data_IF_947114018223
#
_entry.id   IF_947114018223
#
_cell.length_a   1.000
_cell.length_b   1.000
_cell.length_c   1.000
_cell.angle_alpha   90.00
_cell.angle_beta   90.00
_cell.angle_gamma   90.00
#
_symmetry.space_group_name_H-M   'P 1'
#
loop_
_entity.id
_entity.type
_entity.pdbx_description
1 polymer ?
2 non-polymer ?
3 water ?
#
# COMPACT_ATOMS: atom_id res chain seq x y z
N UNK A 1 9.80 -13.41 -21.24
CA UNK A 1 11.22 -13.81 -21.03
C UNK A 1 11.40 -14.46 -19.66
N UNK A 2 11.03 -13.71 -18.63
CA UNK A 2 11.13 -14.17 -17.25
C UNK A 2 10.03 -13.44 -16.47
N UNK A 3 9.72 -13.92 -15.27
CA UNK A 3 8.68 -13.32 -14.43
C UNK A 3 8.47 -11.82 -14.66
N UNK A 4 7.36 -11.47 -15.32
CA UNK A 4 7.05 -10.08 -15.60
C UNK A 4 6.23 -9.44 -14.46
N UNK A 5 6.84 -8.51 -13.75
CA UNK A 5 6.21 -7.83 -12.63
C UNK A 5 5.82 -6.39 -12.97
N UNK A 6 4.63 -5.98 -12.53
CA UNK A 6 4.18 -4.60 -12.77
C UNK A 6 3.81 -4.02 -11.41
N UNK A 7 4.40 -2.87 -11.06
CA UNK A 7 4.14 -2.26 -9.76
C UNK A 7 3.57 -0.86 -9.91
N UNK A 8 2.61 -0.51 -9.06
CA UNK A 8 2.03 0.83 -9.13
C UNK A 8 2.55 1.72 -8.01
N UNK A 9 2.59 3.02 -8.30
CA UNK A 9 3.07 4.03 -7.36
C UNK A 9 4.51 3.86 -6.99
N UNK A 10 5.39 3.91 -7.98
CA UNK A 10 6.83 3.71 -7.77
C UNK A 10 7.68 4.98 -7.61
N UNK A 11 7.06 6.13 -7.41
CA UNK A 11 7.84 7.36 -7.26
C UNK A 11 8.54 7.45 -5.91
N UNK A 12 8.22 6.53 -5.01
CA UNK A 12 8.83 6.51 -3.68
C UNK A 12 8.18 5.46 -2.78
N UNK A 13 8.72 5.37 -1.58
CA UNK A 13 8.24 4.44 -0.55
C UNK A 13 8.42 3.00 -1.02
N UNK A 14 7.57 2.15 -0.48
CA UNK A 14 7.57 0.71 -0.76
C UNK A 14 7.71 0.46 -2.26
N UNK A 15 6.92 1.16 -3.05
CA UNK A 15 6.97 0.97 -4.50
C UNK A 15 8.35 1.08 -5.13
N UNK A 16 9.02 2.19 -4.89
CA UNK A 16 10.35 2.42 -5.45
C UNK A 16 11.38 1.38 -4.97
N UNK A 17 11.39 1.12 -3.67
CA UNK A 17 12.32 0.17 -3.11
C UNK A 17 12.07 -1.25 -3.62
N UNK A 18 10.80 -1.60 -3.72
CA UNK A 18 10.43 -2.92 -4.20
C UNK A 18 10.86 -3.13 -5.66
N UNK A 19 10.63 -2.13 -6.50
CA UNK A 19 11.00 -2.18 -7.92
C UNK A 19 12.49 -2.44 -8.17
N UNK A 20 13.35 -1.67 -7.53
CA UNK A 20 14.79 -1.83 -7.69
C UNK A 20 15.24 -3.13 -7.04
N UNK A 21 14.61 -3.51 -5.93
CA UNK A 21 14.96 -4.75 -5.25
C UNK A 21 14.72 -5.92 -6.18
N UNK A 22 13.63 -5.83 -6.94
CA UNK A 22 13.28 -6.87 -7.88
C UNK A 22 14.23 -6.83 -9.07
N UNK A 23 14.24 -5.70 -9.77
CA UNK A 23 15.08 -5.51 -10.93
C UNK A 23 16.56 -5.85 -10.71
N UNK A 24 17.10 -5.50 -9.54
CA UNK A 24 18.50 -5.76 -9.25
C UNK A 24 18.78 -7.11 -8.60
N UNK A 25 17.78 -7.98 -8.59
CA UNK A 25 17.96 -9.30 -7.98
C UNK A 25 19.05 -10.07 -8.73
N UNK A 26 20.00 -10.67 -7.99
CA UNK A 26 21.10 -11.45 -8.57
C UNK A 26 20.69 -12.50 -9.62
N UNK A 27 19.56 -13.16 -9.40
CA UNK A 27 19.07 -14.18 -10.33
C UNK A 27 18.70 -13.61 -11.70
N UNK A 28 18.43 -12.30 -11.75
CA UNK A 28 18.07 -11.63 -12.99
C UNK A 28 16.83 -12.26 -13.64
N UNK A 29 15.99 -12.89 -12.82
CA UNK A 29 14.78 -13.54 -13.35
C UNK A 29 13.54 -12.67 -13.34
N UNK A 30 13.69 -11.39 -13.02
CA UNK A 30 12.56 -10.47 -12.98
C UNK A 30 12.68 -9.33 -13.96
N UNK A 31 11.58 -9.04 -14.65
CA UNK A 31 11.54 -7.93 -15.57
C UNK A 31 10.52 -6.99 -14.90
N UNK A 32 10.95 -5.79 -14.53
CA UNK A 32 10.10 -4.84 -13.82
C UNK A 32 9.55 -3.65 -14.58
N UNK A 33 8.24 -3.44 -14.46
CA UNK A 33 7.56 -2.29 -15.07
C UNK A 33 7.11 -1.40 -13.89
N UNK A 34 7.87 -0.37 -13.60
CA UNK A 34 7.54 0.54 -12.53
C UNK A 34 6.64 1.58 -13.10
N UNK A 35 5.51 1.79 -12.44
CA UNK A 35 4.47 2.74 -12.85
C UNK A 35 4.51 3.98 -11.97
N UNK A 36 4.21 5.13 -12.56
CA UNK A 36 4.19 6.39 -11.81
C UNK A 36 3.11 7.27 -12.40
N UNK A 37 2.50 8.10 -11.56
CA UNK A 37 1.46 9.02 -12.00
C UNK A 37 2.09 10.11 -12.86
N UNK A 38 3.11 10.78 -12.33
CA UNK A 38 3.84 11.84 -13.05
C UNK A 38 5.25 11.35 -13.33
N UNK A 39 5.66 11.35 -14.59
CA UNK A 39 6.99 10.90 -14.95
C UNK A 39 8.11 11.82 -14.45
N UNK A 40 7.81 13.11 -14.31
CA UNK A 40 8.82 14.06 -13.86
C UNK A 40 9.38 13.71 -12.49
N UNK A 41 8.91 12.61 -11.91
CA UNK A 41 9.37 12.19 -10.60
C UNK A 41 10.10 10.85 -10.69
N UNK A 42 10.44 10.42 -11.90
CA UNK A 42 11.13 9.15 -12.06
C UNK A 42 12.61 9.21 -11.69
N UNK A 43 13.11 10.41 -11.44
CA UNK A 43 14.51 10.59 -11.07
C UNK A 43 15.00 9.66 -9.98
N UNK A 44 14.43 9.79 -8.79
CA UNK A 44 14.78 8.96 -7.65
C UNK A 44 14.81 7.47 -7.97
N UNK A 45 13.88 7.01 -8.80
CA UNK A 45 13.85 5.60 -9.15
C UNK A 45 15.08 5.21 -9.96
N UNK A 46 15.42 6.02 -10.97
CA UNK A 46 16.58 5.75 -11.80
C UNK A 46 17.88 5.89 -11.02
N UNK A 47 17.95 6.90 -10.16
CA UNK A 47 19.13 7.10 -9.35
C UNK A 47 19.33 5.89 -8.44
N UNK A 48 18.24 5.37 -7.90
CA UNK A 48 18.33 4.21 -7.03
C UNK A 48 18.69 2.97 -7.84
N UNK A 49 18.25 2.94 -9.09
CA UNK A 49 18.52 1.81 -9.98
C UNK A 49 19.99 1.71 -10.36
N UNK A 50 20.67 2.86 -10.39
CA UNK A 50 22.08 2.90 -10.73
C UNK A 50 22.88 2.51 -9.49
N UNK A 51 22.41 2.93 -8.34
CA UNK A 51 23.06 2.63 -7.07
C UNK A 51 23.20 1.13 -6.87
N UNK A 52 22.17 0.39 -7.29
CA UNK A 52 22.15 -1.06 -7.15
C UNK A 52 22.54 -1.74 -8.45
N UNK A 53 23.05 -0.95 -9.39
CA UNK A 53 23.49 -1.46 -10.67
C UNK A 53 22.49 -2.45 -11.25
N UNK A 54 21.35 -1.96 -11.68
CA UNK A 54 20.35 -2.84 -12.26
C UNK A 54 20.74 -3.06 -13.70
N UNK A 55 20.78 -4.32 -14.15
CA UNK A 55 21.15 -4.58 -15.55
C UNK A 55 20.23 -3.85 -16.51
N UNK A 56 20.74 -3.46 -17.68
CA UNK A 56 19.91 -2.75 -18.65
C UNK A 56 18.76 -3.62 -19.17
N UNK A 57 17.54 -3.08 -19.16
CA UNK A 57 16.40 -3.83 -19.65
C UNK A 57 15.67 -4.65 -18.60
N UNK A 58 15.96 -4.40 -17.32
CA UNK A 58 15.29 -5.14 -16.26
C UNK A 58 14.31 -4.19 -15.56
N UNK A 59 14.37 -2.92 -15.93
CA UNK A 59 13.51 -1.89 -15.36
C UNK A 59 13.03 -0.89 -16.40
N UNK A 60 11.71 -0.76 -16.52
CA UNK A 60 11.12 0.18 -17.46
C UNK A 60 10.11 1.00 -16.69
N UNK A 61 9.97 2.27 -17.03
CA UNK A 61 9.00 3.12 -16.36
C UNK A 61 7.85 3.44 -17.29
N UNK A 62 6.64 3.40 -16.75
CA UNK A 62 5.43 3.71 -17.49
C UNK A 62 4.63 4.72 -16.70
N UNK A 63 3.98 5.64 -17.42
CA UNK A 63 3.13 6.62 -16.78
C UNK A 63 1.76 5.95 -16.67
N UNK A 64 1.22 5.91 -15.46
CA UNK A 64 -0.08 5.27 -15.26
C UNK A 64 -0.86 5.95 -14.12
N UNK A 65 -2.02 6.48 -14.47
CA UNK A 65 -2.90 7.14 -13.51
C UNK A 65 -4.00 6.15 -13.17
N UNK A 66 -3.92 5.54 -11.99
CA UNK A 66 -4.92 4.55 -11.57
C UNK A 66 -6.32 5.19 -11.38
N UNK A 67 -6.37 6.51 -11.50
CA UNK A 67 -7.61 7.23 -11.36
C UNK A 67 -8.29 7.27 -12.71
N UNK A 68 -7.63 6.71 -13.70
CA UNK A 68 -8.14 6.71 -15.06
C UNK A 68 -7.99 5.33 -15.70
N UNK A 69 -9.11 4.78 -16.18
CA UNK A 69 -9.11 3.46 -16.80
C UNK A 69 -8.52 3.43 -18.21
N UNK A 70 -8.49 4.57 -18.89
CA UNK A 70 -7.92 4.64 -20.22
C UNK A 70 -6.40 4.56 -20.11
N UNK A 71 -5.86 5.07 -19.00
CA UNK A 71 -4.41 5.06 -18.77
C UNK A 71 -4.01 3.68 -18.28
N UNK A 72 -4.94 2.98 -17.63
CA UNK A 72 -4.70 1.64 -17.12
C UNK A 72 -4.62 0.69 -18.33
N UNK A 73 -5.48 0.93 -19.31
CA UNK A 73 -5.53 0.12 -20.52
C UNK A 73 -4.32 0.38 -21.41
N UNK A 74 -3.98 1.65 -21.59
CA UNK A 74 -2.84 2.01 -22.43
C UNK A 74 -1.57 1.39 -21.89
N UNK A 75 -1.47 1.31 -20.57
CA UNK A 75 -0.29 0.73 -19.95
C UNK A 75 -0.22 -0.78 -20.22
N UNK A 76 -1.29 -1.50 -19.89
CA UNK A 76 -1.35 -2.94 -20.11
C UNK A 76 -0.84 -3.33 -21.49
N UNK A 77 -1.05 -2.45 -22.47
CA UNK A 77 -0.61 -2.73 -23.82
C UNK A 77 0.87 -2.42 -24.01
N UNK A 78 1.43 -1.55 -23.18
CA UNK A 78 2.84 -1.21 -23.31
C UNK A 78 3.69 -2.34 -22.78
N UNK A 79 3.02 -3.37 -22.23
CA UNK A 79 3.69 -4.55 -21.67
C UNK A 79 4.09 -5.52 -22.79
N UNK A 80 5.23 -5.23 -23.40
CA UNK A 80 5.80 -6.00 -24.50
C UNK A 80 5.67 -7.50 -24.36
N UNK A 81 6.06 -8.07 -23.22
CA UNK A 81 5.95 -9.50 -23.03
C UNK A 81 4.54 -10.02 -23.30
N UNK A 82 3.57 -9.12 -23.28
CA UNK A 82 2.19 -9.54 -23.52
C UNK A 82 1.67 -10.39 -22.37
N UNK A 83 2.28 -10.26 -21.21
CA UNK A 83 1.86 -11.02 -20.05
C UNK A 83 2.34 -10.37 -18.76
N UNK A 84 1.57 -10.55 -17.69
CA UNK A 84 1.94 -10.03 -16.39
C UNK A 84 1.85 -11.22 -15.46
N UNK A 85 2.95 -11.55 -14.80
CA UNK A 85 2.95 -12.68 -13.89
C UNK A 85 2.67 -12.26 -12.45
N UNK A 86 3.15 -11.07 -12.10
CA UNK A 86 2.96 -10.55 -10.76
C UNK A 86 2.47 -9.11 -10.79
N UNK A 87 1.26 -8.89 -10.29
CA UNK A 87 0.71 -7.55 -10.21
C UNK A 87 0.82 -7.11 -8.76
N UNK A 88 1.46 -5.98 -8.54
CA UNK A 88 1.59 -5.47 -7.17
C UNK A 88 0.80 -4.17 -7.15
N UNK A 89 -0.28 -4.14 -6.37
CA UNK A 89 -1.12 -2.96 -6.28
C UNK A 89 -0.65 -2.20 -5.07
N UNK A 90 0.18 -1.20 -5.32
CA UNK A 90 0.80 -0.43 -4.27
C UNK A 90 0.39 1.04 -4.21
N UNK A 91 -0.04 1.62 -5.33
CA UNK A 91 -0.44 3.02 -5.32
C UNK A 91 -1.34 3.29 -4.12
N UNK A 92 -0.97 4.27 -3.31
CA UNK A 92 -1.73 4.61 -2.12
C UNK A 92 -1.72 6.09 -1.81
N UNK A 93 -2.64 6.51 -0.94
CA UNK A 93 -2.75 7.91 -0.56
C UNK A 93 -3.15 8.01 0.90
N UNK A 94 -2.59 8.98 1.60
CA UNK A 94 -2.91 9.15 3.00
C UNK A 94 -3.75 10.39 3.21
N UNK A 95 -4.32 10.49 4.40
CA UNK A 95 -5.15 11.63 4.78
C UNK A 95 -5.19 11.65 6.29
N UNK A 96 -4.77 12.77 6.86
CA UNK A 96 -4.74 12.92 8.31
C UNK A 96 -5.50 14.16 8.70
N UNK A 97 -6.18 14.09 9.84
CA UNK A 97 -6.94 15.22 10.31
C UNK A 97 -8.34 14.83 10.79
N UNK A 98 -9.01 15.71 11.54
CA UNK A 98 -10.36 15.40 12.03
C UNK A 98 -11.33 15.43 10.85
N UNK A 99 -12.26 14.49 10.83
CA UNK A 99 -13.23 14.39 9.73
C UNK A 99 -13.79 15.70 9.20
N UNK A 100 -14.39 16.49 10.07
CA UNK A 100 -15.00 17.76 9.66
C UNK A 100 -14.05 18.74 8.98
N UNK A 101 -12.75 18.59 9.23
CA UNK A 101 -11.80 19.50 8.61
C UNK A 101 -11.32 19.03 7.25
N UNK A 102 -11.72 17.83 6.83
CA UNK A 102 -11.27 17.29 5.54
C UNK A 102 -12.13 17.75 4.38
N UNK A 103 -11.49 18.13 3.27
CA UNK A 103 -12.24 18.57 2.11
C UNK A 103 -13.00 17.40 1.52
N UNK A 104 -14.01 17.68 0.70
CA UNK A 104 -14.78 16.59 0.10
C UNK A 104 -14.02 15.93 -1.04
N UNK A 105 -13.35 16.75 -1.83
CA UNK A 105 -12.56 16.25 -2.95
C UNK A 105 -11.39 15.41 -2.45
N UNK A 106 -10.80 15.81 -1.33
CA UNK A 106 -9.70 15.04 -0.76
C UNK A 106 -10.19 13.65 -0.36
N UNK A 107 -11.34 13.57 0.30
CA UNK A 107 -11.88 12.28 0.72
C UNK A 107 -12.19 11.42 -0.51
N UNK A 108 -12.78 12.02 -1.53
CA UNK A 108 -13.11 11.28 -2.75
C UNK A 108 -11.84 10.83 -3.46
N UNK A 109 -10.80 11.65 -3.41
CA UNK A 109 -9.54 11.32 -4.05
C UNK A 109 -8.89 10.10 -3.40
N UNK A 110 -8.84 10.08 -2.08
CA UNK A 110 -8.22 8.97 -1.38
C UNK A 110 -8.88 7.64 -1.69
N UNK A 111 -10.21 7.64 -1.83
CA UNK A 111 -10.94 6.41 -2.11
C UNK A 111 -10.87 6.02 -3.56
N UNK A 112 -10.86 7.01 -4.43
CA UNK A 112 -10.78 6.80 -5.86
C UNK A 112 -9.42 6.18 -6.21
N UNK A 113 -8.36 6.68 -5.60
CA UNK A 113 -7.01 6.19 -5.84
C UNK A 113 -6.72 4.86 -5.11
N UNK A 114 -7.02 4.83 -3.82
CA UNK A 114 -6.77 3.66 -2.98
C UNK A 114 -7.69 2.47 -3.21
N UNK A 115 -8.99 2.74 -3.42
CA UNK A 115 -9.92 1.63 -3.61
C UNK A 115 -10.36 1.41 -5.04
N UNK A 116 -10.92 2.42 -5.70
CA UNK A 116 -11.36 2.22 -7.06
C UNK A 116 -10.16 1.98 -7.95
N UNK A 117 -9.05 2.62 -7.62
CA UNK A 117 -7.84 2.45 -8.39
C UNK A 117 -7.39 1.00 -8.47
N UNK A 118 -7.32 0.30 -7.33
CA UNK A 118 -6.89 -1.10 -7.39
C UNK A 118 -7.95 -2.00 -7.98
N UNK A 119 -9.19 -1.52 -8.03
CA UNK A 119 -10.27 -2.30 -8.62
C UNK A 119 -10.06 -2.24 -10.13
N UNK A 120 -9.77 -1.04 -10.64
CA UNK A 120 -9.52 -0.85 -12.07
C UNK A 120 -8.34 -1.71 -12.55
N UNK A 121 -7.31 -1.84 -11.70
CA UNK A 121 -6.13 -2.64 -12.04
C UNK A 121 -6.57 -4.08 -12.11
N UNK A 122 -7.29 -4.52 -11.08
CA UNK A 122 -7.77 -5.89 -11.01
C UNK A 122 -8.65 -6.26 -12.19
N UNK A 123 -9.41 -5.30 -12.67
CA UNK A 123 -10.29 -5.55 -13.78
C UNK A 123 -9.55 -5.77 -15.10
N UNK A 124 -8.55 -4.93 -15.37
CA UNK A 124 -7.77 -5.02 -16.61
C UNK A 124 -6.78 -6.19 -16.69
N UNK A 125 -6.34 -6.69 -15.55
CA UNK A 125 -5.35 -7.79 -15.53
C UNK A 125 -5.83 -9.12 -14.94
N UNK A 126 -6.95 -9.12 -14.23
CA UNK A 126 -7.44 -10.37 -13.63
C UNK A 126 -7.96 -11.38 -14.65
N UNK A 127 -8.80 -10.96 -15.60
CA UNK A 127 -9.29 -11.92 -16.60
C UNK A 127 -8.20 -12.81 -17.20
N UNK A 128 -7.14 -12.18 -17.71
CA UNK A 128 -6.03 -12.89 -18.34
C UNK A 128 -5.40 -13.92 -17.40
N UNK A 129 -5.25 -13.57 -16.13
CA UNK A 129 -4.67 -14.49 -15.17
C UNK A 129 -5.58 -15.70 -14.93
N UNK A 130 -6.87 -15.52 -15.16
CA UNK A 130 -7.83 -16.59 -14.97
C UNK A 130 -7.75 -17.53 -16.16
N UNK A 131 -7.61 -16.97 -17.36
CA UNK A 131 -7.50 -17.75 -18.58
C UNK A 131 -6.29 -18.67 -18.42
N UNK A 132 -5.13 -18.07 -18.15
CA UNK A 132 -3.88 -18.81 -17.98
C UNK A 132 -3.98 -19.87 -16.90
N UNK A 133 -4.62 -19.53 -15.78
CA UNK A 133 -4.72 -20.48 -14.70
C UNK A 133 -3.54 -20.29 -13.78
N UNK A 134 -2.95 -19.11 -13.84
CA UNK A 134 -1.80 -18.78 -13.01
C UNK A 134 -1.62 -17.27 -12.95
N UNK A 135 -1.19 -16.80 -11.79
CA UNK A 135 -0.97 -15.38 -11.59
C UNK A 135 -0.77 -15.06 -10.13
N UNK A 136 -0.13 -13.94 -9.84
CA UNK A 136 0.07 -13.54 -8.47
C UNK A 136 -0.23 -12.06 -8.35
N UNK A 137 -1.01 -11.70 -7.33
CA UNK A 137 -1.37 -10.33 -7.09
C UNK A 137 -0.99 -9.97 -5.66
N UNK A 138 -0.20 -8.91 -5.51
CA UNK A 138 0.22 -8.48 -4.20
C UNK A 138 -0.40 -7.10 -3.96
N UNK A 139 -1.02 -6.95 -2.80
CA UNK A 139 -1.63 -5.67 -2.47
C UNK A 139 -1.00 -5.19 -1.18
N UNK A 140 -0.55 -3.95 -1.15
CA UNK A 140 0.06 -3.46 0.07
C UNK A 140 -1.02 -2.89 0.99
N UNK A 141 -1.11 -3.46 2.18
CA UNK A 141 -2.08 -3.02 3.15
C UNK A 141 -1.41 -2.24 4.25
N UNK A 142 -2.07 -2.16 5.40
CA UNK A 142 -1.55 -1.43 6.54
C UNK A 142 -2.24 -1.99 7.77
N UNK A 143 -1.71 -1.71 8.96
CA UNK A 143 -2.39 -2.21 10.15
C UNK A 143 -3.63 -1.34 10.31
N UNK A 144 -3.65 -0.21 9.59
CA UNK A 144 -4.77 0.71 9.62
C UNK A 144 -5.95 0.19 8.81
N UNK A 145 -5.81 -1.04 8.31
CA UNK A 145 -6.86 -1.65 7.55
C UNK A 145 -7.33 -2.84 8.34
N UNK A 146 -6.74 -3.00 9.52
CA UNK A 146 -7.06 -4.09 10.43
C UNK A 146 -7.65 -3.57 11.74
N UNK A 147 -7.49 -2.28 11.98
CA UNK A 147 -8.02 -1.65 13.19
C UNK A 147 -8.08 -0.14 12.97
N UNK A 148 -9.09 0.48 13.54
CA UNK A 148 -9.25 1.92 13.37
C UNK A 148 -8.27 2.77 14.16
N UNK A 149 -7.82 3.87 13.56
CA UNK A 149 -6.88 4.79 14.19
C UNK A 149 -7.45 6.20 14.16
N UNK A 150 -7.48 6.86 15.33
CA UNK A 150 -8.01 8.22 15.43
C UNK A 150 -7.34 9.16 14.44
N UNK A 151 -8.16 10.04 13.88
CA UNK A 151 -7.71 11.02 12.92
C UNK A 151 -7.31 10.42 11.57
N UNK A 152 -7.50 9.11 11.42
CA UNK A 152 -7.19 8.42 10.17
C UNK A 152 -8.46 7.73 9.64
N UNK A 153 -9.61 8.36 9.87
CA UNK A 153 -10.92 7.85 9.48
C UNK A 153 -11.06 7.42 8.04
N UNK A 154 -10.74 8.32 7.11
CA UNK A 154 -10.84 8.02 5.68
C UNK A 154 -9.71 7.12 5.19
N UNK A 155 -8.52 7.29 5.75
CA UNK A 155 -7.39 6.47 5.35
C UNK A 155 -7.72 5.02 5.73
N UNK A 156 -8.18 4.83 6.96
CA UNK A 156 -8.56 3.50 7.46
C UNK A 156 -9.76 2.94 6.69
N UNK A 157 -10.65 3.83 6.27
CA UNK A 157 -11.82 3.43 5.50
C UNK A 157 -11.35 2.77 4.20
N UNK A 158 -10.44 3.44 3.50
CA UNK A 158 -9.89 2.94 2.24
C UNK A 158 -9.09 1.64 2.39
N UNK A 159 -8.34 1.52 3.47
CA UNK A 159 -7.53 0.32 3.74
C UNK A 159 -8.39 -0.83 4.26
N UNK A 160 -9.45 -0.50 4.99
CA UNK A 160 -10.37 -1.51 5.51
C UNK A 160 -11.09 -2.05 4.27
N UNK A 161 -11.37 -1.15 3.33
CA UNK A 161 -12.03 -1.50 2.08
C UNK A 161 -11.23 -2.52 1.28
N UNK A 162 -9.90 -2.36 1.24
CA UNK A 162 -9.04 -3.29 0.50
C UNK A 162 -9.08 -4.66 1.12
N UNK A 163 -9.23 -4.73 2.43
CA UNK A 163 -9.31 -6.01 3.11
C UNK A 163 -10.57 -6.76 2.68
N UNK A 164 -11.68 -6.03 2.56
CA UNK A 164 -12.95 -6.62 2.17
C UNK A 164 -12.94 -7.03 0.72
N UNK A 165 -12.39 -6.16 -0.12
CA UNK A 165 -12.33 -6.43 -1.55
C UNK A 165 -11.50 -7.68 -1.84
N UNK A 166 -10.33 -7.78 -1.20
CA UNK A 166 -9.42 -8.90 -1.39
C UNK A 166 -9.88 -10.17 -0.74
N UNK A 167 -10.44 -10.07 0.45
CA UNK A 167 -10.92 -11.25 1.14
C UNK A 167 -12.02 -11.89 0.30
N UNK A 168 -12.81 -11.06 -0.39
CA UNK A 168 -13.90 -11.55 -1.24
C UNK A 168 -13.38 -12.28 -2.48
N UNK A 169 -12.42 -11.68 -3.17
CA UNK A 169 -11.87 -12.31 -4.36
C UNK A 169 -11.20 -13.63 -4.03
N UNK A 170 -10.37 -13.63 -3.00
CA UNK A 170 -9.68 -14.83 -2.59
C UNK A 170 -10.59 -16.04 -2.49
N UNK A 171 -11.80 -15.86 -1.98
CA UNK A 171 -12.72 -17.00 -1.84
C UNK A 171 -13.04 -17.59 -3.20
N UNK A 172 -13.16 -16.74 -4.21
CA UNK A 172 -13.48 -17.17 -5.56
C UNK A 172 -12.28 -17.62 -6.44
N UNK A 173 -11.08 -17.10 -6.17
CA UNK A 173 -9.87 -17.42 -6.93
C UNK A 173 -9.17 -18.72 -6.54
N UNK A 174 -9.38 -19.14 -5.30
CA UNK A 174 -8.77 -20.36 -4.78
C UNK A 174 -8.65 -21.48 -5.82
N UNK A 175 -9.73 -21.78 -6.57
CA UNK A 175 -9.63 -22.85 -7.56
C UNK A 175 -9.18 -22.41 -8.94
N UNK A 176 -8.87 -21.14 -9.11
CA UNK A 176 -8.44 -20.67 -10.42
C UNK A 176 -6.92 -20.66 -10.59
N UNK A 177 -6.19 -20.89 -9.50
CA UNK A 177 -4.74 -20.90 -9.60
C UNK A 177 -4.05 -19.56 -9.41
N UNK A 178 -4.77 -18.44 -9.48
CA UNK A 178 -4.14 -17.15 -9.25
C UNK A 178 -4.26 -16.80 -7.76
N UNK A 179 -3.13 -16.43 -7.17
CA UNK A 179 -3.07 -16.12 -5.75
C UNK A 179 -3.08 -14.65 -5.43
N UNK A 180 -3.73 -14.30 -4.33
CA UNK A 180 -3.81 -12.91 -3.91
C UNK A 180 -3.35 -12.80 -2.48
N UNK A 181 -2.54 -11.79 -2.20
CA UNK A 181 -2.01 -11.60 -0.86
C UNK A 181 -1.96 -10.13 -0.47
N UNK A 182 -2.11 -9.87 0.82
CA UNK A 182 -2.04 -8.52 1.32
C UNK A 182 -0.76 -8.49 2.14
N UNK A 183 -0.04 -7.38 2.06
CA UNK A 183 1.20 -7.19 2.85
C UNK A 183 0.86 -6.11 3.87
N UNK A 184 0.67 -6.51 5.13
CA UNK A 184 0.29 -5.57 6.17
C UNK A 184 1.48 -4.90 6.81
N UNK A 185 1.71 -3.67 6.41
CA UNK A 185 2.82 -2.88 6.93
C UNK A 185 2.42 -2.02 8.12
N UNK A 186 3.39 -1.84 9.01
CA UNK A 186 3.21 -0.99 10.17
C UNK A 186 3.88 0.30 9.73
N UNK A 187 4.37 1.14 10.65
CA UNK A 187 5.00 2.36 10.14
C UNK A 187 6.26 1.99 9.37
N UNK A 188 6.64 2.77 8.35
CA UNK A 188 7.84 2.39 7.55
C UNK A 188 8.72 3.65 7.37
N UNK A 189 9.94 3.55 7.89
CA UNK A 189 10.88 4.70 7.94
C UNK A 189 10.83 5.55 6.66
N UNK A 190 9.93 6.51 6.75
CA UNK A 190 9.72 7.55 5.74
C UNK A 190 9.87 8.87 6.47
N UNK A 191 11.02 9.52 6.27
CA UNK A 191 11.30 10.81 6.90
C UNK A 191 10.15 11.78 6.63
N UNK A 192 9.65 11.75 5.39
CA UNK A 192 8.55 12.60 4.98
C UNK A 192 7.26 12.32 5.77
N UNK A 193 7.12 11.09 6.27
CA UNK A 193 5.94 10.70 7.05
C UNK A 193 5.78 11.58 8.29
N UNK A 194 6.84 11.67 9.09
CA UNK A 194 6.80 12.48 10.30
C UNK A 194 6.88 13.99 10.06
N UNK A 195 6.84 14.40 8.80
CA UNK A 195 6.87 15.82 8.46
C UNK A 195 5.51 16.27 7.97
N UNK A 196 4.74 15.32 7.42
CA UNK A 196 3.39 15.61 6.94
C UNK A 196 2.53 15.91 8.16
N UNK A 197 2.76 15.15 9.23
CA UNK A 197 2.02 15.33 10.47
C UNK A 197 2.48 16.63 11.16
N UNK A 198 1.63 17.66 11.08
CA UNK A 198 1.93 18.97 11.73
C UNK A 198 1.11 20.12 11.08
N UNK A 199 -0.20 20.10 11.36
CA UNK A 199 -1.18 21.08 10.78
C UNK A 199 -1.89 21.94 11.86
N UNK A 200 -1.26 23.03 12.33
CA UNK A 200 -1.81 23.94 13.38
C UNK A 200 -3.09 24.76 13.06
N UNK A 201 -2.92 25.95 12.42
CA UNK A 201 -4.04 26.95 12.19
C UNK A 201 -5.08 26.47 11.18
N UNK A 202 -4.64 26.01 10.01
CA UNK A 202 -5.56 25.54 8.97
C UNK A 202 -6.59 24.54 9.50
N UNK A 203 -6.15 23.64 10.37
CA UNK A 203 -7.03 22.65 10.97
C UNK A 203 -7.88 23.30 12.04
N UNK A 204 -7.22 24.14 12.81
CA UNK A 204 -7.85 24.79 13.95
C UNK A 204 -9.07 25.65 13.63
N UNK A 205 -9.22 26.04 12.40
CA UNK A 205 -10.33 26.94 12.03
C UNK A 205 -11.54 26.17 11.49
N UNK A 206 -11.36 24.88 11.30
CA UNK A 206 -12.43 24.02 10.77
C UNK A 206 -12.87 23.00 11.83
N UNK A 207 -12.31 23.11 13.02
CA UNK A 207 -12.66 22.20 14.11
C UNK A 207 -12.65 22.97 15.42
N UNK A 208 -13.14 22.35 16.50
CA UNK A 208 -13.17 23.01 17.79
C UNK A 208 -11.80 22.93 18.45
N UNK A 209 -11.65 23.64 19.57
CA UNK A 209 -10.38 23.68 20.29
C UNK A 209 -10.04 22.39 21.03
N UNK A 210 -11.03 21.54 21.28
CA UNK A 210 -10.78 20.29 22.01
C UNK A 210 -10.39 19.14 21.08
N UNK A 211 -10.85 19.20 19.84
CA UNK A 211 -10.51 18.19 18.85
C UNK A 211 -9.09 18.52 18.42
N UNK A 212 -8.81 19.80 18.23
CA UNK A 212 -7.48 20.25 17.83
C UNK A 212 -6.44 19.88 18.89
N UNK A 213 -6.78 20.05 20.17
CA UNK A 213 -5.85 19.71 21.22
C UNK A 213 -5.59 18.21 21.23
N UNK A 214 -6.57 17.43 20.79
CA UNK A 214 -6.43 15.98 20.77
C UNK A 214 -5.61 15.56 19.57
N UNK A 215 -5.71 16.34 18.50
CA UNK A 215 -4.97 16.10 17.28
C UNK A 215 -3.48 16.21 17.63
N UNK A 216 -3.15 17.29 18.33
CA UNK A 216 -1.79 17.57 18.78
C UNK A 216 -1.30 16.39 19.59
N UNK A 217 -2.15 15.87 20.45
CA UNK A 217 -1.79 14.73 21.27
C UNK A 217 -1.57 13.49 20.43
N UNK A 218 -2.32 13.37 19.34
CA UNK A 218 -2.17 12.21 18.47
C UNK A 218 -0.84 12.34 17.74
N UNK A 219 -0.60 13.50 17.14
CA UNK A 219 0.64 13.75 16.41
C UNK A 219 1.83 13.46 17.31
N UNK A 220 1.77 13.95 18.54
CA UNK A 220 2.85 13.75 19.49
C UNK A 220 3.11 12.28 19.75
N UNK A 221 2.05 11.52 19.99
CA UNK A 221 2.17 10.10 20.28
C UNK A 221 2.59 9.27 19.07
N UNK A 222 2.11 9.66 17.89
CA UNK A 222 2.43 8.93 16.68
C UNK A 222 3.91 9.06 16.30
N UNK A 223 4.47 10.26 16.45
CA UNK A 223 5.87 10.46 16.12
C UNK A 223 6.76 9.67 17.06
N UNK A 224 6.22 9.30 18.22
CA UNK A 224 6.97 8.51 19.17
C UNK A 224 6.98 7.05 18.72
N UNK A 225 5.85 6.60 18.20
CA UNK A 225 5.71 5.24 17.72
C UNK A 225 6.57 5.12 16.45
N UNK A 226 6.49 6.11 15.58
CA UNK A 226 7.27 6.08 14.37
C UNK A 226 8.74 5.91 14.65
N UNK A 227 9.27 6.74 15.56
CA UNK A 227 10.68 6.69 15.89
C UNK A 227 11.11 5.42 16.64
N UNK A 228 10.19 4.69 17.24
CA UNK A 228 10.57 3.50 17.99
C UNK A 228 10.12 2.18 17.39
N UNK A 229 9.45 2.21 16.24
CA UNK A 229 8.97 0.98 15.63
C UNK A 229 9.10 0.92 14.11
N UNK A 230 9.28 2.07 13.46
CA UNK A 230 9.41 2.08 12.01
C UNK A 230 10.52 1.14 11.53
N UNK A 231 10.25 0.38 10.48
CA UNK A 231 11.26 -0.53 9.97
C UNK A 231 11.79 -0.09 8.62
N UNK A 232 12.91 -0.68 8.22
CA UNK A 232 13.54 -0.36 6.96
C UNK A 232 12.73 -0.90 5.79
N UNK A 233 12.63 -0.12 4.71
CA UNK A 233 11.90 -0.51 3.50
C UNK A 233 12.45 -1.79 2.89
N UNK A 234 13.73 -2.08 3.17
CA UNK A 234 14.35 -3.28 2.64
C UNK A 234 13.80 -4.47 3.41
N UNK A 235 13.45 -4.25 4.67
CA UNK A 235 12.90 -5.33 5.48
C UNK A 235 11.49 -5.61 4.98
N UNK A 236 10.76 -4.54 4.69
CA UNK A 236 9.39 -4.63 4.22
C UNK A 236 9.35 -5.13 2.78
N UNK A 237 10.19 -4.57 1.92
CA UNK A 237 10.21 -4.98 0.54
C UNK A 237 10.57 -6.45 0.43
N UNK A 238 11.22 -7.00 1.44
CA UNK A 238 11.62 -8.40 1.39
C UNK A 238 10.47 -9.31 1.77
N UNK A 239 9.47 -8.78 2.46
CA UNK A 239 8.30 -9.58 2.82
C UNK A 239 7.52 -9.85 1.55
N UNK A 240 7.48 -8.87 0.65
CA UNK A 240 6.80 -9.03 -0.62
C UNK A 240 7.41 -10.18 -1.39
N UNK A 241 8.74 -10.32 -1.26
CA UNK A 241 9.49 -11.36 -1.93
C UNK A 241 9.20 -12.72 -1.32
N UNK A 242 8.98 -12.74 -0.02
CA UNK A 242 8.64 -13.97 0.66
C UNK A 242 7.27 -14.43 0.16
N UNK A 243 6.33 -13.49 0.09
CA UNK A 243 4.97 -13.79 -0.37
C UNK A 243 5.03 -14.26 -1.82
N UNK A 244 5.85 -13.59 -2.60
CA UNK A 244 6.04 -13.89 -4.03
C UNK A 244 6.58 -15.28 -4.33
N UNK A 245 7.33 -15.85 -3.39
CA UNK A 245 7.94 -17.16 -3.59
C UNK A 245 7.32 -18.34 -2.85
N UNK A 246 6.37 -18.08 -1.96
CA UNK A 246 5.72 -19.17 -1.23
C UNK A 246 4.99 -20.05 -2.25
N UNK A 247 5.14 -21.38 -2.18
CA UNK A 247 4.43 -22.22 -3.16
C UNK A 247 2.93 -22.04 -3.05
N UNK A 248 2.44 -21.98 -1.81
CA UNK A 248 1.02 -21.79 -1.53
C UNK A 248 0.91 -20.60 -0.58
N UNK A 249 0.84 -19.38 -1.13
CA UNK A 249 0.74 -18.18 -0.28
C UNK A 249 -0.53 -18.07 0.55
N UNK A 250 -0.43 -17.40 1.71
CA UNK A 250 -1.58 -17.19 2.57
C UNK A 250 -2.20 -15.89 2.09
N UNK A 251 -3.33 -15.51 2.68
CA UNK A 251 -3.98 -14.28 2.27
C UNK A 251 -3.36 -13.01 2.87
N UNK A 252 -2.75 -13.15 4.04
CA UNK A 252 -2.17 -12.01 4.76
C UNK A 252 -0.73 -12.21 5.22
N UNK A 253 0.12 -11.21 4.97
CA UNK A 253 1.51 -11.26 5.45
C UNK A 253 1.72 -10.04 6.33
N UNK A 254 2.25 -10.25 7.54
CA UNK A 254 2.51 -9.15 8.46
C UNK A 254 4.03 -8.87 8.49
N UNK A 255 4.41 -7.63 8.17
CA UNK A 255 5.83 -7.27 8.17
C UNK A 255 6.39 -7.27 9.58
N UNK A 256 5.50 -7.16 10.56
CA UNK A 256 5.89 -7.16 11.97
C UNK A 256 4.81 -7.80 12.83
N UNK A 257 5.23 -8.37 13.95
CA UNK A 257 4.31 -9.01 14.88
C UNK A 257 4.01 -8.09 16.07
N UNK A 258 4.60 -6.89 16.01
CA UNK A 258 4.45 -5.90 17.06
C UNK A 258 3.02 -5.49 17.37
N UNK A 259 2.24 -5.21 16.33
CA UNK A 259 0.87 -4.77 16.54
C UNK A 259 -0.13 -5.92 16.67
N UNK A 260 0.37 -7.15 16.65
CA UNK A 260 -0.48 -8.34 16.76
C UNK A 260 -1.19 -8.40 18.13
N UNK A 261 -0.52 -7.98 19.22
CA UNK A 261 -1.21 -8.03 20.51
C UNK A 261 -2.52 -7.23 20.46
N UNK A 262 -2.44 -5.99 19.99
CA UNK A 262 -3.60 -5.11 19.90
C UNK A 262 -4.69 -5.66 18.99
N UNK A 263 -4.30 -6.35 17.91
CA UNK A 263 -5.27 -6.91 16.98
C UNK A 263 -6.04 -8.04 17.64
N UNK A 264 -5.36 -8.80 18.50
CA UNK A 264 -5.97 -9.92 19.20
C UNK A 264 -7.18 -9.52 20.05
N UNK A 265 -6.97 -8.58 20.97
CA UNK A 265 -8.04 -8.12 21.84
C UNK A 265 -9.18 -7.49 21.07
N UNK A 266 -8.93 -7.16 19.81
CA UNK A 266 -9.96 -6.55 18.98
C UNK A 266 -10.79 -7.68 18.37
N UNK A 267 -10.22 -8.89 18.38
CA UNK A 267 -10.87 -10.07 17.84
C UNK A 267 -11.48 -10.87 19.00
N UNK A 268 -11.12 -10.50 20.21
CA UNK A 268 -11.61 -11.17 21.42
C UNK A 268 -12.98 -10.65 21.83
N UNK A 269 -13.23 -9.38 21.54
CA UNK A 269 -14.49 -8.74 21.88
C UNK A 269 -15.08 -8.11 20.64
N UNK A 270 -15.93 -8.86 19.91
CA UNK A 270 -16.59 -8.41 18.68
C UNK A 270 -17.48 -7.17 18.79
N UNK A 271 -17.89 -6.84 20.01
CA UNK A 271 -18.72 -5.65 20.21
C UNK A 271 -17.86 -4.38 20.05
N UNK A 272 -16.54 -4.56 20.15
CA UNK A 272 -15.61 -3.46 19.98
C UNK A 272 -15.30 -2.48 21.10
N UNK A 273 -15.89 -2.66 22.26
CA UNK A 273 -15.65 -1.73 23.37
C UNK A 273 -14.26 -1.84 23.97
N UNK A 274 -13.74 -3.06 24.06
CA UNK A 274 -12.41 -3.26 24.62
C UNK A 274 -11.35 -2.57 23.76
N UNK A 275 -11.46 -2.73 22.45
CA UNK A 275 -10.51 -2.09 21.55
C UNK A 275 -10.60 -0.57 21.66
N UNK A 276 -11.82 -0.04 21.56
CA UNK A 276 -12.03 1.40 21.60
C UNK A 276 -11.45 2.06 22.86
N UNK A 277 -11.55 1.39 23.99
CA UNK A 277 -11.02 1.94 25.22
C UNK A 277 -9.50 1.76 25.24
N UNK A 278 -9.04 0.56 24.93
CA UNK A 278 -7.61 0.26 24.90
C UNK A 278 -6.85 1.24 24.00
N UNK A 279 -7.34 1.42 22.77
CA UNK A 279 -6.71 2.34 21.82
C UNK A 279 -6.80 3.80 22.24
N UNK A 280 -7.84 4.16 22.96
CA UNK A 280 -7.99 5.54 23.39
C UNK A 280 -6.93 5.92 24.43
N UNK A 281 -6.53 4.95 25.24
CA UNK A 281 -5.54 5.19 26.27
C UNK A 281 -4.12 5.27 25.72
N UNK A 282 -3.81 4.43 24.76
CA UNK A 282 -2.46 4.38 24.17
C UNK A 282 -2.23 5.53 23.18
N UNK A 283 -3.14 6.47 23.17
CA UNK A 283 -3.04 7.64 22.27
C UNK A 283 -3.42 8.93 23.01
N UNK A 284 -3.98 8.76 24.19
CA UNK A 284 -4.42 9.90 25.01
C UNK A 284 -4.08 9.70 26.48
#
# INVERSE_FOLDING_TARGET
ARTVVLITGCSSGIGLHLAVRLASDPSQSFKVYATLRDLKTQGRLWEAARALACPPGSLETLQLDVRDSKSVAAARERVTEGRVDVLVCNAGLGLLGPLEALGEDAVASVLDVNVVGTVRMLQAFLPDMKRRGSGRVLVTGSVGGLMGLPFNDVYCASKFALEGLCESLAVLLLPFGVHLSLIECGPVHTAFMEKVLGSPEEVLDRTDIHTFHRFYQYLAHSKQVFREAAQNPEEVAEVFLTALRAPKPTLRYFTTERFLPLLRMRLDDPSGSNYVTAMHREVFGDVPAKAEAGAEAGGGAGPGAEDEAGRSAVGDPELGDPPAAPQ
#
